data_IF_958001071332
#
_entry.id   IF_958001071332
#
_cell.length_a   1.000
_cell.length_b   1.000
_cell.length_c   1.000
_cell.angle_alpha   90.00
_cell.angle_beta   90.00
_cell.angle_gamma   90.00
#
_symmetry.space_group_name_H-M   'P 1'
#
loop_
_entity.id
_entity.type
_entity.pdbx_description
1 polymer ?
#
# COMPACT_ATOMS: atom_id res chain seq x y z
N UNK A 1 10.56 12.70 3.71
CA UNK A 1 10.06 12.05 4.98
C UNK A 1 11.68 11.40 5.81
N UNK A 2 11.74 11.92 6.70
CA UNK A 2 12.62 11.00 7.24
C UNK A 2 12.97 9.42 6.44
N UNK A 3 14.29 9.26 6.58
CA UNK A 3 15.03 8.23 6.26
C UNK A 3 14.56 6.83 6.92
N UNK A 4 14.16 6.80 8.39
CA UNK A 4 14.07 6.50 9.63
C UNK A 4 12.20 5.44 8.83
N UNK A 5 11.21 6.55 8.81
CA UNK A 5 9.76 6.17 8.59
C UNK A 5 10.22 5.45 7.14
N UNK A 6 10.70 5.86 6.49
CA UNK A 6 10.46 4.81 5.08
C UNK A 6 11.15 3.36 5.13
N UNK A 7 11.86 3.59 6.27
CA UNK A 7 12.73 1.80 6.73
C UNK A 7 11.21 1.36 7.37
N UNK A 8 10.63 2.10 7.93
CA UNK A 8 9.57 1.27 9.07
C UNK A 8 8.43 0.82 7.74
N UNK A 9 8.14 1.61 6.99
CA UNK A 9 7.57 1.29 5.92
C UNK A 9 7.29 0.06 5.21
N UNK A 10 8.94 0.17 4.53
CA UNK A 10 9.56 -1.17 3.73
C UNK A 10 9.69 -2.38 4.78
N UNK A 11 9.56 -2.08 6.03
CA UNK A 11 9.67 -3.51 6.78
C UNK A 11 7.85 -3.81 7.18
N UNK A 12 6.99 -2.75 7.07
CA UNK A 12 5.52 -3.06 7.10
C UNK A 12 5.64 -4.35 6.21
N UNK A 13 5.52 -3.39 4.87
CA UNK A 13 5.02 -3.86 3.61
C UNK A 13 5.90 -5.34 3.31
N UNK A 14 7.29 -5.51 4.07
CA UNK A 14 7.49 -6.77 3.38
C UNK A 14 6.34 -7.78 4.22
N UNK A 15 6.24 -7.53 5.75
CA UNK A 15 5.94 -8.47 7.09
C UNK A 15 4.57 -8.44 6.59
N UNK A 16 3.47 -7.57 5.63
CA UNK A 16 1.98 -8.07 5.04
C UNK A 16 2.50 -8.80 3.77
N UNK A 17 3.51 -8.81 3.31
CA UNK A 17 4.00 -9.61 1.71
C UNK A 17 4.01 -11.43 2.75
N UNK A 18 5.11 -10.90 3.54
CA UNK A 18 5.32 -12.60 3.67
C UNK A 18 3.83 -13.26 4.65
N UNK A 19 3.20 -12.40 5.47
CA UNK A 19 1.96 -12.81 5.93
C UNK A 19 1.44 -13.42 5.20
N UNK A 20 0.91 -12.93 4.20
CA UNK A 20 0.12 -13.44 2.86
C UNK A 20 0.35 -14.40 1.76
N UNK A 21 1.83 -14.83 1.69
CA UNK A 21 1.98 -15.56 1.34
C UNK A 21 2.22 -16.87 1.91
N UNK A 22 2.58 -16.86 3.41
CA UNK A 22 1.97 -17.78 4.49
C UNK A 22 1.05 -18.18 4.41
N UNK A 23 -0.13 -17.40 4.21
CA UNK A 23 -1.45 -17.63 4.60
C UNK A 23 -2.40 -18.26 3.19
N UNK A 24 -1.53 -17.72 2.08
CA UNK A 24 -2.08 -18.94 0.76
C UNK A 24 -1.93 -19.99 0.96
N UNK A 25 -0.24 -20.35 1.46
CA UNK A 25 0.22 -21.44 1.47
C UNK A 25 -0.33 -22.59 2.67
N UNK A 26 -0.85 -21.90 3.53
CA UNK A 26 -2.01 -22.88 4.38
C UNK A 26 -3.28 -23.08 3.67
N UNK A 27 -3.41 -21.80 3.21
CA UNK A 27 -4.73 -22.16 2.98
C UNK A 27 -4.87 -23.40 1.44
N UNK A 28 -3.96 -22.96 0.76
CA UNK A 28 -3.36 -23.90 -0.29
C UNK A 28 -3.46 -25.34 0.49
N UNK A 29 -3.01 -25.45 1.36
CA UNK A 29 -2.46 -26.67 2.04
C UNK A 29 -4.01 -27.52 2.25
N UNK A 30 -4.42 -26.31 3.29
CA UNK A 30 -6.13 -27.39 3.66
C UNK A 30 -7.05 -27.49 2.27
N UNK A 31 -6.66 -26.94 1.54
CA UNK A 31 -7.44 -27.29 -0.01
C UNK A 31 -7.20 -28.76 -0.59
N UNK A 32 -5.67 -28.56 -0.40
CA UNK A 32 -4.87 -29.94 -1.03
C UNK A 32 -5.75 -31.23 -0.37
N UNK A 33 -5.69 -30.88 1.41
CA UNK A 33 -6.28 -32.41 2.30
C UNK A 33 -7.86 -32.14 2.35
N UNK A 34 -8.56 -31.38 1.48
CA UNK A 34 -9.89 -31.74 1.37
C UNK A 34 -10.36 -30.98 2.56
N UNK A 35 -9.91 -30.65 3.50
CA UNK A 35 -10.45 -29.91 4.34
C UNK A 35 -11.37 -28.23 4.31
N UNK A 36 -10.97 -27.77 3.56
CA UNK A 36 -12.00 -26.63 3.09
C UNK A 36 -11.79 -26.96 1.31
N UNK A 37 -13.65 -26.31 1.01
CA UNK A 37 -13.93 -26.26 -0.61
C UNK A 37 -13.18 -25.67 -1.07
N UNK A 38 -13.03 -24.22 -1.04
CA UNK A 38 -12.44 -22.50 -1.41
C UNK A 38 -11.21 -22.33 -0.95
N UNK A 39 -10.62 -21.82 -1.98
CA UNK A 39 -9.34 -20.72 -1.56
C UNK A 39 -9.80 -19.67 -2.00
N UNK A 40 -9.37 -18.51 -1.42
CA UNK A 40 -9.36 -17.14 -2.02
C UNK A 40 -8.15 -16.47 -2.49
N UNK A 41 -7.39 -17.18 -3.25
CA UNK A 41 -6.44 -17.15 -4.22
C UNK A 41 -6.20 -15.91 -4.94
N UNK A 42 -7.29 -15.42 -5.57
CA UNK A 42 -7.25 -14.07 -5.82
C UNK A 42 -6.75 -12.85 -5.18
N UNK A 43 -7.88 -12.80 -4.00
CA UNK A 43 -7.31 -12.02 -3.29
C UNK A 43 -5.66 -11.81 -2.49
N UNK A 44 -5.55 -12.34 -2.18
CA UNK A 44 -4.18 -13.32 -1.50
C UNK A 44 -3.57 -13.02 -2.74
N UNK A 45 -3.44 -12.81 -3.91
CA UNK A 45 -2.19 -12.62 -4.88
C UNK A 45 -2.32 -10.70 -5.40
N UNK A 46 -3.41 -10.53 -5.17
CA UNK A 46 -3.70 -9.19 -5.81
C UNK A 46 -2.75 -8.39 -3.99
N UNK A 47 -3.03 -8.77 -3.05
CA UNK A 47 -2.86 -7.86 -2.10
C UNK A 47 -1.02 -8.27 -1.83
N UNK A 48 -0.71 -9.64 -2.37
CA UNK A 48 0.67 -9.66 -2.02
C UNK A 48 1.77 -8.93 -3.30
N UNK A 49 0.93 -9.17 -4.52
CA UNK A 49 1.49 -7.98 -5.46
C UNK A 49 1.72 -6.58 -4.89
N UNK A 50 0.58 -5.96 -4.48
CA UNK A 50 0.27 -5.01 -4.36
C UNK A 50 1.03 -4.32 -3.19
N UNK A 51 1.24 -5.22 -1.98
CA UNK A 51 2.19 -4.99 -0.64
C UNK A 51 3.87 -4.70 -1.28
N UNK A 52 4.16 -5.73 -2.34
CA UNK A 52 5.53 -6.13 -2.86
C UNK A 52 5.56 -4.28 -3.51
N UNK A 53 4.05 -4.69 -4.56
CA UNK A 53 4.82 -3.25 -5.14
C UNK A 53 5.24 -1.70 -4.48
N UNK A 54 4.13 -1.93 -3.44
CA UNK A 54 4.41 -0.69 -2.46
C UNK A 54 5.80 -0.77 -1.81
N UNK A 55 6.39 -1.99 -1.24
CA UNK A 55 7.47 -1.95 -0.71
C UNK A 55 8.68 -1.37 -1.25
N UNK A 56 8.44 -1.96 -2.82
CA UNK A 56 10.02 -1.73 -4.06
C UNK A 56 9.70 0.00 -3.85
N UNK A 57 8.74 0.64 -4.37
CA UNK A 57 8.20 1.95 -4.23
C UNK A 57 9.03 2.67 -3.11
N UNK A 58 8.62 2.28 -2.14
CA UNK A 58 9.66 3.41 -0.84
C UNK A 58 10.92 2.45 -0.70
N UNK A 59 11.60 1.67 -0.93
CA UNK A 59 13.29 1.30 -1.39
C UNK A 59 13.83 2.31 -2.49
N UNK A 60 13.07 2.16 -3.50
CA UNK A 60 13.51 2.87 -4.66
C UNK A 60 13.38 4.51 -4.21
N UNK A 61 12.59 4.65 -3.25
CA UNK A 61 12.83 6.47 -2.49
C UNK A 61 13.75 6.45 -1.63
N UNK A 62 14.31 5.52 -0.99
CA UNK A 62 15.77 5.80 -0.40
C UNK A 62 17.15 5.84 -0.94
N UNK A 63 17.12 5.27 -2.41
CA UNK A 63 17.65 4.66 -3.20
C UNK A 63 18.21 6.51 -3.83
N UNK A 64 19.74 6.82 -4.00
CA UNK A 64 19.94 8.06 -4.93
C UNK A 64 19.45 8.05 -5.87
N UNK A 65 18.52 9.28 -6.63
CA UNK A 65 17.34 9.46 -7.62
C UNK A 65 18.71 9.12 -8.96
N UNK A 66 19.71 9.41 -9.07
CA UNK A 66 21.04 9.24 -10.46
C UNK A 66 20.70 8.19 -10.89
N UNK A 67 19.74 6.71 -10.92
CA UNK A 67 20.03 5.59 -11.41
C UNK A 67 18.55 5.19 -11.59
N UNK A 68 17.32 5.56 -11.19
CA UNK A 68 16.18 5.46 -11.39
C UNK A 68 15.16 6.12 -12.69
N UNK A 69 14.86 4.91 -13.73
CA UNK A 69 13.77 5.14 -14.73
C UNK A 69 12.44 5.97 -14.52
N UNK A 70 12.23 6.98 -15.09
CA UNK A 70 11.26 7.54 -14.82
C UNK A 70 9.73 6.59 -14.91
N UNK A 71 10.13 5.27 -15.71
CA UNK A 71 8.71 5.06 -15.90
C UNK A 71 8.37 3.92 -15.29
N UNK A 72 9.61 2.99 -14.66
CA UNK A 72 9.47 2.30 -13.63
C UNK A 72 8.72 2.81 -12.12
N UNK A 73 9.33 4.09 -11.98
CA UNK A 73 8.92 5.35 -10.58
C UNK A 73 7.24 5.06 -11.13
N UNK A 74 6.94 5.69 -12.16
CA UNK A 74 5.45 6.14 -12.55
C UNK A 74 4.38 4.20 -11.70
N UNK A 75 5.32 3.27 -12.62
CA UNK A 75 4.53 1.94 -12.66
C UNK A 75 4.30 1.62 -10.81
N UNK A 76 5.30 2.14 -10.12
CA UNK A 76 5.52 2.02 -8.79
C UNK A 76 4.63 2.65 -7.70
N UNK A 77 4.07 3.83 -8.38
CA UNK A 77 3.66 4.62 -7.81
C UNK A 77 1.63 4.41 -8.39
N UNK A 78 1.60 3.88 -9.20
CA UNK A 78 0.56 3.35 -9.52
C UNK A 78 -0.07 2.03 -8.66
N UNK A 79 1.00 1.35 -8.61
CA UNK A 79 1.30 0.19 -7.64
C UNK A 79 0.71 0.44 -5.94
N UNK A 80 1.81 1.68 -5.27
CA UNK A 80 1.35 1.90 -3.99
C UNK A 80 -0.14 2.90 -4.25
N UNK A 81 -0.92 3.38 -4.97
CA UNK A 81 -1.87 4.06 -5.07
C UNK A 81 -3.01 2.88 -5.02
N UNK A 82 -2.75 2.18 -5.93
CA UNK A 82 -3.52 0.72 -5.77
C UNK A 82 -3.95 -0.08 -4.71
N UNK A 83 -2.44 -0.55 -4.02
CA UNK A 83 -2.49 -0.78 -2.89
C UNK A 83 -3.18 -0.01 -1.72
N UNK A 84 -3.08 1.17 -1.57
CA UNK A 84 -3.91 2.11 -0.53
C UNK A 84 -5.42 1.94 -0.91
N UNK A 85 -5.41 1.85 -2.28
CA UNK A 85 -7.42 1.69 -2.77
C UNK A 85 -7.63 0.69 -2.27
N UNK A 86 -6.89 -0.73 -2.39
CA UNK A 86 -7.50 -1.98 -2.26
C UNK A 86 -7.42 -2.01 -0.51
N UNK A 87 -6.34 -1.77 0.08
CA UNK A 87 -6.72 -1.53 1.51
C UNK A 87 -8.00 -0.83 2.13
N UNK A 88 -8.00 0.01 1.37
CA UNK A 88 -9.18 1.03 2.18
C UNK A 88 -10.89 0.18 1.51
N UNK A 89 -10.73 -0.24 0.52
CA UNK A 89 -12.03 -1.44 0.32
C UNK A 89 -11.94 -2.43 1.56
N UNK A 90 -11.10 -3.31 1.83
CA UNK A 90 -11.24 -4.25 2.54
C UNK A 90 -11.36 -3.84 3.94
N UNK A 91 -10.87 -3.04 4.20
CA UNK A 91 -10.65 -1.95 5.40
C UNK A 91 -12.89 -1.65 5.50
N UNK A 92 -13.35 -1.18 4.37
CA UNK A 92 -14.95 -0.74 4.75
C UNK A 92 -15.27 -2.03 5.19
N UNK A 93 -15.22 -3.28 4.18
CA UNK A 93 -15.36 -4.75 4.49
C UNK A 93 -15.51 -5.02 6.00
N UNK A 94 -14.06 -4.69 6.56
CA UNK A 94 -14.15 -5.66 7.89
C UNK A 94 -14.87 -4.55 8.63
N UNK A 95 -15.45 -2.94 8.83
CA UNK A 95 -15.76 -2.33 9.28
C UNK A 95 -17.38 -2.13 9.49
N UNK A 96 -17.60 -2.70 8.12
CA UNK A 96 -19.13 -2.95 8.26
C UNK A 96 -19.54 -4.89 8.73
N UNK A 97 -18.51 -5.25 8.32
CA UNK A 97 -19.07 -7.10 9.76
C UNK A 97 -19.20 -6.70 11.10
N UNK A 98 -18.00 -5.34 11.00
CA UNK A 98 -17.80 -5.05 12.78
C UNK A 98 -19.08 -4.45 12.95
N UNK A 99 -19.62 -4.00 12.59
CA UNK A 99 -20.81 -3.04 13.13
C UNK A 99 -21.91 -3.98 12.92
N UNK A 100 -22.02 -4.85 12.01
CA UNK A 100 -23.37 -5.81 11.94
C UNK A 100 -23.15 -6.75 13.46
N UNK A 101 -21.77 -7.05 14.31
CA UNK A 101 -21.71 -7.98 15.23
C UNK A 101 -21.90 -7.35 16.19
N UNK A 102 -21.95 -5.96 16.57
CA UNK A 102 -21.89 -5.19 17.41
C UNK A 102 -23.92 -4.93 17.41
N UNK A 103 -23.93 -4.59 16.43
CA UNK A 103 -25.57 -4.84 16.26
C UNK A 103 -26.55 -6.37 16.90
N UNK A 104 -25.69 -7.19 16.35
CA UNK A 104 -25.88 -8.37 16.79
C UNK A 104 -25.30 -8.52 18.41
N UNK A 105 -24.97 -8.19 18.84
CA UNK A 105 -24.41 -7.85 20.26
C UNK A 105 -23.08 -9.39 20.18
N UNK A 106 -22.85 -9.83 19.76
CA UNK A 106 -22.07 -10.61 19.33
C UNK A 106 -20.46 -10.31 19.55
N UNK A 107 -19.82 -9.18 19.77
CA UNK A 107 -18.57 -8.48 19.96
C UNK A 107 -17.63 -9.53 20.79
N UNK A 108 -16.41 -9.99 20.56
CA UNK A 108 -15.90 -10.58 21.09
C UNK A 108 -14.30 -9.38 21.64
N UNK A 109 -13.87 -9.61 22.62
CA UNK A 109 -12.39 -8.62 22.93
C UNK A 109 -11.63 -8.42 21.28
N UNK A 110 -11.23 -9.84 21.07
CA UNK A 110 -10.21 -10.23 19.53
C UNK A 110 -10.99 -8.93 18.57
N UNK A 111 -11.99 -8.80 18.41
CA UNK A 111 -12.70 -7.96 17.47
C UNK A 111 -12.01 -6.14 17.31
N UNK A 112 -11.99 -5.83 18.63
CA UNK A 112 -11.35 -4.82 19.15
C UNK A 112 -10.04 -4.59 18.24
N UNK A 113 -9.10 -5.46 19.07
CA UNK A 113 -7.84 -5.60 18.65
C UNK A 113 -7.80 -5.04 17.02
N UNK A 114 -8.48 -6.34 16.34
CA UNK A 114 -8.95 -6.06 14.89
C UNK A 114 -9.22 -4.79 14.40
N UNK A 115 -10.44 -3.48 14.97
CA UNK A 115 -10.51 -2.06 14.76
C UNK A 115 -9.53 -1.61 14.74
N UNK A 116 -8.34 -1.95 16.11
CA UNK A 116 -7.17 -0.72 16.02
C UNK A 116 -5.90 -1.27 14.93
N UNK A 117 -5.63 -2.25 14.52
CA UNK A 117 -5.25 -2.83 13.12
C UNK A 117 -5.65 -2.17 12.20
N UNK A 118 -6.97 -2.11 11.80
CA UNK A 118 -7.96 -1.33 10.43
C UNK A 118 -7.71 -0.04 10.77
N UNK A 119 -7.79 0.90 12.13
CA UNK A 119 -7.44 2.21 12.33
C UNK A 119 -5.70 2.37 12.26
N UNK A 120 -4.90 1.87 12.10
CA UNK A 120 -3.33 2.06 11.92
C UNK A 120 -3.27 1.99 10.29
N UNK A 121 -3.77 0.47 9.98
CA UNK A 121 -3.98 0.77 8.65
C UNK A 121 -4.09 2.19 7.89
N UNK A 122 -5.55 2.34 8.07
CA UNK A 122 -6.26 3.58 7.30
C UNK A 122 -5.58 4.47 7.76
N UNK A 123 -4.66 4.97 9.01
CA UNK A 123 -3.61 5.91 9.08
C UNK A 123 -2.56 6.37 7.86
N UNK A 124 -2.28 4.93 8.05
CA UNK A 124 -1.27 4.67 7.06
C UNK A 124 -1.51 4.40 5.54
N UNK A 125 -2.36 4.85 5.06
CA UNK A 125 -3.60 4.94 3.76
C UNK A 125 -3.29 6.36 3.12
N UNK A 126 -4.14 7.23 4.29
CA UNK A 126 -3.76 8.97 4.72
C UNK A 126 -2.43 9.25 4.22
N UNK A 127 -1.49 8.51 4.96
CA UNK A 127 -0.19 9.04 4.92
C UNK A 127 0.67 8.32 3.65
N UNK A 128 0.41 7.79 2.87
CA UNK A 128 1.01 6.71 1.23
C UNK A 128 -0.04 8.43 0.43
N UNK A 129 -1.24 8.78 0.45
CA UNK A 129 -1.86 9.02 -0.77
C UNK A 129 -1.20 10.77 -0.52
N UNK A 130 -0.27 11.59 0.75
CA UNK A 130 -0.47 12.64 1.24
C UNK A 130 0.52 12.90 1.10
N UNK A 131 1.95 11.75 0.92
CA UNK A 131 3.02 11.78 0.70
C UNK A 131 3.36 12.04 -1.34
N UNK A 132 2.30 10.82 -1.96
CA UNK A 132 2.43 11.05 -3.33
C UNK A 132 1.79 12.11 -3.91
N UNK A 133 0.87 12.60 -2.77
CA UNK A 133 0.32 14.36 -3.49
C UNK A 133 1.65 15.53 -3.40
N UNK A 134 2.40 15.26 -2.39
CA UNK A 134 3.52 16.22 -1.93
C UNK A 134 4.74 16.14 -3.26
N UNK A 135 4.43 14.87 -3.55
CA UNK A 135 5.88 14.55 -5.11
C UNK A 135 5.19 14.98 -6.05
N UNK A 136 4.20 14.60 -6.30
CA UNK A 136 3.38 15.29 -7.89
C UNK A 136 3.70 16.65 -7.71
N UNK A 137 3.51 17.72 -6.56
CA UNK A 137 3.46 19.42 -6.01
C UNK A 137 4.60 19.43 -6.57
N UNK A 138 5.77 18.85 -6.51
CA UNK A 138 7.27 19.07 -6.60
C UNK A 138 8.05 18.75 -8.12
N UNK A 139 7.33 17.84 -8.39
CA UNK A 139 7.38 17.35 -9.83
C UNK A 139 6.84 18.19 -10.51
N UNK A 140 5.60 19.18 -10.35
CA UNK A 140 4.80 20.06 -11.39
C UNK A 140 5.75 21.50 -11.25
N UNK A 141 6.27 21.99 -10.21
CA UNK A 141 7.03 22.58 -10.04
C UNK A 141 8.57 22.28 -10.71
N UNK A 142 9.07 21.61 -10.63
CA UNK A 142 10.31 21.51 -11.44
C UNK A 142 9.68 21.68 -12.85
N UNK A 143 8.80 21.27 -13.50
CA UNK A 143 8.35 21.03 -15.02
C UNK A 143 8.00 23.00 -15.29
N UNK A 144 7.44 23.72 -14.26
CA UNK A 144 7.23 25.20 -14.53
C UNK A 144 8.58 25.75 -14.47
N UNK A 145 9.42 25.42 -13.63
CA UNK A 145 10.73 25.91 -13.68
C UNK A 145 11.60 25.75 -15.19
N UNK A 146 11.35 24.44 -15.58
CA UNK A 146 12.14 24.19 -17.21
C UNK A 146 11.43 25.17 -17.86
N UNK A 147 10.04 25.06 -18.03
CA UNK A 147 9.26 26.44 -19.14
C UNK A 147 9.64 27.32 -19.06
N UNK A 148 10.09 28.25 -17.70
CA UNK A 148 10.58 29.57 -17.49
C UNK A 148 11.54 29.29 -17.85
N UNK A 149 12.84 28.80 -17.91
CA UNK A 149 13.96 28.54 -18.12
C UNK A 149 14.20 28.50 -19.80
N UNK A 150 13.44 27.80 -20.29
CA UNK A 150 13.50 27.32 -21.50
C UNK A 150 12.63 28.85 -22.06
N UNK A 151 12.22 29.50 -21.49
CA UNK A 151 11.22 30.56 -22.35
C UNK A 151 12.53 32.14 -22.16
N UNK A 152 13.25 32.24 -21.04
CA UNK A 152 14.43 33.63 -20.77
C UNK A 152 15.14 32.90 -21.68
N UNK A 153 15.83 31.82 -22.12
CA UNK A 153 16.64 31.05 -23.45
C UNK A 153 16.07 31.64 -24.10
N UNK A 154 15.04 31.41 -25.00
CA UNK A 154 14.26 31.96 -26.24
C UNK A 154 14.14 33.69 -26.37
N UNK A 155 14.13 33.86 -25.06
CA UNK A 155 13.91 35.72 -24.94
C UNK A 155 15.40 36.49 -25.13
N UNK A 156 16.86 35.76 -24.83
CA UNK A 156 17.72 36.31 -24.99
C UNK A 156 18.22 35.60 -26.40
#
# INVERSE_FOLDING_TARGET
MKKKTRISFIIISAALFFLNLFTLLFEYDLYTKNIIRNVDIKIHLIFGVLSFSSGIFNLVKILPEKKFNIKLHNLFRIGDFGFASFLLIFFLIGIIKFINKIIANTVLLKDFYILIIVYVAITYCFYLVTDNLKFQKQIEKRKQFQKQQLINEIGK
#
